data_IF_841273871819
#
_entry.id   IF_841273871819
#
_cell.length_a   1.000
_cell.length_b   1.000
_cell.length_c   1.000
_cell.angle_alpha   90.00
_cell.angle_beta   90.00
_cell.angle_gamma   90.00
#
_symmetry.space_group_name_H-M   'P 1'
#
loop_
_entity.id
_entity.type
_entity.pdbx_description
1 polymer ?
#
# COMPACT_ATOMS: atom_id res chain seq x y z
N UNK A 1 61.05 20.81 4.92
CA UNK A 1 59.36 20.76 5.39
C UNK A 1 58.88 19.83 4.18
N UNK A 2 59.58 19.26 4.14
CA UNK A 2 59.23 18.11 2.89
C UNK A 2 58.49 16.18 3.91
N UNK A 3 58.79 16.69 5.45
CA UNK A 3 58.54 15.12 5.88
C UNK A 3 56.53 15.29 6.22
N UNK A 4 56.53 16.33 6.21
CA UNK A 4 54.55 16.43 6.78
C UNK A 4 53.65 16.65 5.71
N UNK A 5 53.74 16.39 4.55
CA UNK A 5 52.97 16.30 3.18
C UNK A 5 52.57 14.93 2.66
N UNK A 6 53.78 14.15 3.29
CA UNK A 6 53.71 12.48 2.95
C UNK A 6 52.99 12.00 3.70
N UNK A 7 53.08 12.04 5.08
CA UNK A 7 52.39 11.72 6.09
C UNK A 7 50.66 12.06 6.44
N UNK A 8 50.50 13.08 5.45
CA UNK A 8 48.88 12.87 5.13
C UNK A 8 48.16 12.56 4.12
N UNK A 9 48.74 12.56 3.03
CA UNK A 9 48.22 11.88 2.15
C UNK A 9 47.98 10.63 2.33
N UNK A 10 49.34 9.70 3.35
CA UNK A 10 48.65 8.59 3.03
C UNK A 10 47.93 8.63 4.16
N UNK A 11 47.81 8.99 5.62
CA UNK A 11 46.57 9.11 6.25
C UNK A 11 45.26 9.58 5.91
N UNK A 12 45.37 10.00 4.29
CA UNK A 12 43.63 10.15 3.82
C UNK A 12 43.98 9.05 2.95
N UNK A 13 44.53 8.44 2.25
CA UNK A 13 44.41 6.96 1.96
C UNK A 13 43.68 5.79 2.72
N UNK A 14 44.37 5.87 3.88
CA UNK A 14 44.19 5.33 5.10
C UNK A 14 42.40 4.92 5.61
N UNK A 15 42.48 5.87 5.65
CA UNK A 15 41.36 6.46 6.08
C UNK A 15 40.29 6.55 4.99
N UNK A 16 40.44 6.85 3.65
CA UNK A 16 39.28 6.76 2.80
C UNK A 16 38.95 4.69 2.52
N UNK A 17 39.82 3.51 1.78
CA UNK A 17 39.79 2.59 2.05
C UNK A 17 39.39 1.50 3.91
N UNK A 18 39.35 2.58 4.48
CA UNK A 18 39.21 2.01 5.90
C UNK A 18 37.59 2.42 6.25
N UNK A 19 36.85 3.63 5.97
CA UNK A 19 35.67 4.11 5.68
C UNK A 19 35.07 2.95 4.40
N UNK A 20 35.44 3.16 3.45
CA UNK A 20 35.15 1.50 2.47
C UNK A 20 34.51 0.40 3.07
N UNK A 21 35.79 -0.04 3.99
CA UNK A 21 35.44 -1.66 4.69
C UNK A 21 33.89 -1.41 5.01
N UNK A 22 34.21 -0.07 6.17
CA UNK A 22 33.02 0.40 6.84
C UNK A 22 31.62 0.65 6.37
N UNK A 23 31.50 1.16 5.40
CA UNK A 23 30.21 1.58 4.54
C UNK A 23 29.99 -0.40 3.72
N UNK A 24 31.20 -1.22 3.53
CA UNK A 24 30.63 -2.30 2.59
C UNK A 24 30.35 -3.33 4.28
N UNK A 25 30.27 -3.24 5.25
CA UNK A 25 30.13 -4.05 6.33
C UNK A 25 28.61 -4.02 6.53
N UNK A 26 28.08 -2.57 6.66
CA UNK A 26 27.03 -2.13 6.90
C UNK A 26 25.88 -2.18 5.98
N UNK A 27 26.21 -2.43 4.55
CA UNK A 27 25.85 -2.52 3.18
C UNK A 27 25.35 -3.84 2.73
N UNK A 28 26.17 -4.87 3.34
CA UNK A 28 25.88 -6.18 2.91
C UNK A 28 25.04 -7.06 3.78
N UNK A 29 24.86 -6.63 4.67
CA UNK A 29 24.03 -7.67 5.32
C UNK A 29 22.22 -6.93 4.80
N UNK A 30 22.41 -5.40 4.55
CA UNK A 30 20.98 -4.80 3.79
C UNK A 30 20.85 -5.99 2.55
N UNK A 31 21.77 -5.74 1.65
CA UNK A 31 21.75 -6.29 0.38
C UNK A 31 21.51 -7.62 0.18
N UNK A 32 22.07 -8.32 1.41
CA UNK A 32 21.61 -9.70 1.57
C UNK A 32 19.67 -10.12 1.55
N UNK A 33 19.59 -9.07 2.94
CA UNK A 33 18.19 -9.25 3.14
C UNK A 33 17.65 -8.92 2.07
N UNK A 34 17.89 -8.10 1.77
CA UNK A 34 16.90 -7.28 0.27
C UNK A 34 17.42 -8.04 -1.47
N UNK A 35 17.93 -8.98 -1.42
CA UNK A 35 18.14 -9.88 -2.20
C UNK A 35 17.25 -11.17 -2.35
N UNK A 36 17.07 -11.30 -1.42
CA UNK A 36 16.70 -12.61 -0.88
C UNK A 36 14.90 -12.29 -0.74
N UNK A 37 14.44 -11.08 -0.20
CA UNK A 37 12.82 -10.80 -0.21
C UNK A 37 12.68 -10.45 -1.49
N UNK A 38 13.35 -9.49 -2.74
CA UNK A 38 12.24 -8.82 -3.28
C UNK A 38 13.28 -8.87 -5.04
N UNK A 39 14.92 -9.78 -5.18
CA UNK A 39 15.54 -9.51 -6.27
C UNK A 39 16.43 -10.83 -6.54
N UNK A 40 15.70 -12.20 -6.01
CA UNK A 40 16.39 -13.09 -6.02
C UNK A 40 16.66 -13.88 -7.58
N UNK A 41 18.21 -14.25 -7.84
CA UNK A 41 17.86 -14.89 -9.67
C UNK A 41 18.36 -13.44 -10.10
N UNK A 42 18.23 -12.49 -10.01
CA UNK A 42 17.93 -11.29 -11.18
C UNK A 42 19.17 -10.12 -10.66
N UNK A 43 19.80 -10.14 -9.40
CA UNK A 43 20.72 -9.39 -8.77
C UNK A 43 21.34 -10.14 -7.42
N UNK A 44 22.70 -9.88 -7.92
CA UNK A 44 24.22 -10.85 -6.42
C UNK A 44 23.69 -9.77 -5.43
N UNK A 45 24.06 -10.48 -3.83
CA UNK A 45 24.40 -9.64 -2.83
C UNK A 45 25.66 -8.48 -3.27
N UNK A 46 26.23 -9.07 -4.12
CA UNK A 46 27.85 -8.17 -4.00
C UNK A 46 27.54 -6.45 -4.93
N UNK A 47 26.54 -7.25 -5.98
CA UNK A 47 26.44 -5.85 -6.90
C UNK A 47 25.23 -5.20 -6.53
N UNK A 48 24.43 -5.26 -5.30
CA UNK A 48 23.00 -4.71 -4.35
C UNK A 48 24.06 -3.58 -3.69
N UNK A 49 25.02 -4.32 -2.84
CA UNK A 49 25.68 -3.75 -1.63
C UNK A 49 26.85 -2.90 -2.68
N UNK A 50 27.51 -2.66 -3.52
CA UNK A 50 28.16 -1.39 -4.60
C UNK A 50 27.24 -0.77 -4.98
N UNK A 51 25.66 -1.11 -5.47
CA UNK A 51 25.02 0.05 -5.55
C UNK A 51 24.77 0.98 -4.61
N UNK A 52 23.97 0.13 -3.05
CA UNK A 52 23.99 0.86 -2.48
C UNK A 52 24.83 2.07 -1.87
N UNK A 53 25.96 1.74 -1.77
CA UNK A 53 27.42 2.51 -1.33
C UNK A 53 27.60 3.73 -2.21
N UNK A 54 27.31 3.38 -3.58
CA UNK A 54 27.27 4.46 -5.27
C UNK A 54 26.17 5.27 -4.31
N UNK A 55 25.46 4.86 -4.48
CA UNK A 55 23.64 6.01 -4.08
C UNK A 55 24.15 6.47 -2.90
N UNK A 56 24.56 6.29 -2.23
CA UNK A 56 24.44 6.33 -0.87
C UNK A 56 25.90 7.82 -0.97
N UNK A 57 26.76 7.25 -1.62
CA UNK A 57 27.66 8.70 -1.76
C UNK A 57 27.58 9.80 -2.61
N UNK A 58 26.68 9.18 -3.44
CA UNK A 58 26.13 10.75 -4.59
C UNK A 58 24.96 11.63 -3.93
N UNK A 59 24.08 10.86 -3.13
CA UNK A 59 23.02 11.61 -1.91
C UNK A 59 23.26 12.26 -0.92
N UNK A 60 24.40 11.81 -0.25
CA UNK A 60 24.73 12.45 0.49
C UNK A 60 26.60 12.65 0.51
N UNK A 61 26.75 14.29 0.77
CA UNK A 61 27.86 15.21 0.26
C UNK A 61 28.34 15.12 1.66
N UNK A 62 27.96 15.45 2.35
CA UNK A 62 28.21 15.57 4.22
C UNK A 62 28.63 14.18 4.72
N UNK A 63 29.50 14.14 5.81
CA UNK A 63 30.35 13.16 6.46
C UNK A 63 29.34 12.66 7.42
N UNK A 64 27.93 12.44 7.27
CA UNK A 64 27.01 11.75 8.23
C UNK A 64 27.35 10.11 8.15
N UNK A 65 27.42 9.91 9.16
CA UNK A 65 27.41 8.08 8.65
C UNK A 65 26.15 7.12 8.10
N UNK A 66 26.02 6.44 7.58
CA UNK A 66 24.84 6.00 6.84
C UNK A 66 23.70 5.34 7.75
N UNK A 67 22.72 5.35 8.30
CA UNK A 67 21.40 4.81 8.94
C UNK A 67 21.08 3.42 8.59
N UNK A 68 21.07 2.22 9.14
CA UNK A 68 20.55 1.52 8.75
C UNK A 68 19.36 1.31 7.66
N UNK A 69 18.26 2.27 8.81
CA UNK A 69 16.85 2.84 7.84
C UNK A 69 17.01 3.32 6.32
N UNK A 70 18.09 4.27 6.17
CA UNK A 70 18.60 4.35 4.71
C UNK A 70 19.14 3.79 3.56
N UNK A 71 19.86 2.90 4.70
CA UNK A 71 20.54 1.54 3.21
C UNK A 71 19.23 1.17 2.91
N UNK A 72 18.58 0.41 3.99
CA UNK A 72 17.37 -0.23 3.89
C UNK A 72 16.26 0.16 2.78
N UNK A 73 16.16 1.47 2.99
CA UNK A 73 14.80 2.58 1.91
C UNK A 73 16.27 2.71 0.15
N UNK A 74 17.47 2.89 0.39
CA UNK A 74 18.04 2.56 -1.20
C UNK A 74 17.90 1.22 -1.66
N UNK A 75 18.46 0.54 -0.94
CA UNK A 75 17.84 -0.85 -1.34
C UNK A 75 16.38 -1.29 -2.18
N UNK A 76 16.07 -1.04 -0.95
CA UNK A 76 14.18 -1.22 -1.77
C UNK A 76 14.07 -0.53 -2.85
N UNK A 77 14.79 0.56 -3.33
CA UNK A 77 14.53 1.34 -4.41
C UNK A 77 15.02 1.05 -5.58
N UNK A 78 16.34 0.24 -5.32
CA UNK A 78 17.11 -0.14 -6.23
C UNK A 78 16.63 -1.53 -6.81
N UNK A 79 16.09 -2.75 -5.73
CA UNK A 79 15.38 -3.52 -6.06
C UNK A 79 13.85 -3.74 -6.71
N UNK A 80 13.32 -2.27 -6.56
CA UNK A 80 11.79 -1.68 -7.16
C UNK A 80 12.07 -1.72 -8.64
N UNK A 81 13.41 -1.30 -8.82
CA UNK A 81 13.87 -0.72 -10.04
C UNK A 81 13.91 -1.81 -11.00
N UNK A 82 14.83 -2.74 -10.25
CA UNK A 82 15.40 -3.97 -10.65
C UNK A 82 14.00 -4.75 -11.38
N UNK A 83 13.06 -5.39 -10.56
CA UNK A 83 11.80 -6.23 -10.64
C UNK A 83 11.24 -5.10 -12.04
N UNK A 84 11.22 -4.12 -11.89
CA UNK A 84 10.42 -3.56 -12.79
C UNK A 84 10.73 -3.80 -14.28
N UNK A 85 12.11 -3.39 -14.34
CA UNK A 85 13.03 -4.06 -15.64
C UNK A 85 12.69 -5.37 -16.11
N UNK A 86 13.35 -6.00 -14.94
CA UNK A 86 12.73 -7.39 -15.26
C UNK A 86 11.38 -8.37 -15.72
N UNK A 87 10.39 -7.23 -14.86
CA UNK A 87 9.05 -7.58 -15.19
C UNK A 87 8.87 -7.32 -16.86
N UNK A 88 9.03 -6.11 -17.24
CA UNK A 88 8.90 -5.19 -18.73
C UNK A 88 9.59 -6.59 -19.89
N UNK A 89 10.68 -7.51 -19.33
CA UNK A 89 12.09 -7.75 -20.12
C UNK A 89 11.20 -8.54 -20.93
N UNK A 90 11.88 -8.54 -22.50
CA UNK A 90 11.44 -9.16 -23.46
C UNK A 90 11.59 -10.52 -23.69
N UNK A 91 12.82 -10.86 -22.44
CA UNK A 91 13.04 -12.57 -22.13
C UNK A 91 12.07 -13.44 -21.52
N UNK A 92 11.86 -14.29 -21.64
CA UNK A 92 11.12 -15.24 -20.71
C UNK A 92 11.27 -15.53 -19.31
N UNK A 93 12.53 -16.13 -19.35
CA UNK A 93 13.32 -16.05 -18.45
C UNK A 93 13.60 -15.16 -17.50
N UNK A 94 14.07 -14.31 -17.86
CA UNK A 94 13.76 -13.20 -16.94
C UNK A 94 12.37 -12.53 -15.76
N UNK A 95 11.74 -12.57 -17.03
CA UNK A 95 10.46 -12.12 -16.31
C UNK A 95 9.81 -13.41 -15.46
N UNK A 96 10.10 -14.62 -15.83
CA UNK A 96 10.01 -15.79 -14.89
C UNK A 96 10.57 -15.71 -13.41
N UNK A 97 11.90 -15.12 -13.49
CA UNK A 97 12.15 -14.53 -12.15
C UNK A 97 11.51 -13.31 -11.48
N UNK A 98 11.01 -12.60 -12.29
CA UNK A 98 10.18 -11.32 -11.74
C UNK A 98 9.23 -12.03 -11.19
N UNK A 99 8.36 -12.23 -11.44
CA UNK A 99 6.67 -12.87 -11.58
C UNK A 99 7.05 -13.97 -10.29
N UNK A 100 8.41 -14.84 -10.16
CA UNK A 100 8.57 -15.52 -8.86
C UNK A 100 8.82 -14.72 -7.55
N UNK A 101 9.86 -13.60 -7.49
CA UNK A 101 9.98 -12.57 -6.93
C UNK A 101 8.52 -11.58 -6.57
N UNK A 102 7.95 -11.36 -7.25
CA UNK A 102 6.80 -10.93 -7.16
C UNK A 102 5.73 -11.34 -6.21
N UNK A 103 5.43 -12.63 -6.36
CA UNK A 103 4.92 -14.22 -5.77
C UNK A 103 5.64 -13.48 -4.56
N UNK A 104 6.75 -14.23 -3.83
CA UNK A 104 7.00 -14.07 -2.60
C UNK A 104 7.07 -12.79 -1.49
N UNK A 105 7.20 -11.68 -2.46
CA UNK A 105 6.72 -10.48 -2.05
C UNK A 105 5.64 -10.30 -1.66
N UNK A 106 4.88 -10.72 -2.57
CA UNK A 106 3.59 -10.26 -1.90
C UNK A 106 2.64 -11.49 -1.23
N UNK A 107 2.85 -12.64 -0.85
CA UNK A 107 3.00 -13.60 -0.12
C UNK A 107 3.48 -13.02 1.52
N UNK A 108 4.45 -12.40 1.81
CA UNK A 108 4.90 -11.82 2.93
C UNK A 108 4.23 -10.54 3.14
N UNK A 109 3.61 -9.76 2.33
CA UNK A 109 2.66 -8.51 2.66
C UNK A 109 1.51 -9.26 3.12
N UNK A 110 0.88 -10.48 2.52
CA UNK A 110 -0.58 -10.63 2.80
C UNK A 110 -0.14 -10.84 4.34
N UNK A 111 0.83 -12.43 4.39
CA UNK A 111 1.21 -12.16 6.20
C UNK A 111 1.31 -11.35 6.73
N UNK A 112 1.77 -10.15 6.36
CA UNK A 112 1.83 -9.12 7.91
C UNK A 112 0.29 -8.72 7.70
N UNK A 113 -0.41 -8.03 6.78
CA UNK A 113 -1.78 -7.60 6.43
C UNK A 113 -3.01 -8.77 7.44
N UNK A 114 -2.45 -9.82 7.18
CA UNK A 114 -3.33 -10.73 7.76
C UNK A 114 -3.33 -11.33 8.89
N UNK A 115 -1.55 -11.12 9.32
CA UNK A 115 -1.30 -10.89 11.25
C UNK A 115 -2.48 -10.09 11.99
N UNK A 116 -3.30 -9.03 11.10
CA UNK A 116 -3.62 -7.87 12.10
C UNK A 116 -5.24 -8.11 11.84
N UNK A 117 -5.41 -8.67 10.85
CA UNK A 117 -7.04 -8.63 10.43
C UNK A 117 -7.54 -10.08 9.95
N UNK A 118 -9.44 -10.23 10.56
CA UNK A 118 -9.70 -11.60 10.57
C UNK A 118 -9.36 -12.21 9.06
N UNK A 119 -9.17 -11.64 8.08
CA UNK A 119 -8.24 -12.79 7.00
C UNK A 119 -8.18 -13.97 7.21
N UNK A 120 -7.90 -15.00 8.43
CA UNK A 120 -7.55 -15.98 8.58
C UNK A 120 -8.27 -17.08 7.76
N UNK A 121 -9.42 -17.07 7.78
CA UNK A 121 -10.92 -17.68 7.00
C UNK A 121 -10.45 -18.76 6.12
N UNK A 122 -9.47 -18.61 5.47
CA UNK A 122 -9.32 -19.79 4.04
C UNK A 122 -7.87 -19.53 3.96
N UNK A 123 -6.94 -20.55 3.55
CA UNK A 123 -5.59 -20.66 3.09
C UNK A 123 -5.79 -20.65 1.41
N UNK A 124 -6.79 -20.88 0.85
CA UNK A 124 -7.39 -20.85 -0.47
C UNK A 124 -7.29 -19.35 -1.02
N UNK A 125 -8.15 -18.52 0.02
CA UNK A 125 -8.39 -17.22 -0.18
C UNK A 125 -7.06 -16.41 -0.56
N UNK A 126 -5.89 -16.41 0.15
CA UNK A 126 -4.57 -16.15 0.12
C UNK A 126 -4.04 -16.36 -0.98
N UNK A 127 -3.83 -17.60 -1.95
CA UNK A 127 -3.73 -17.97 -2.41
C UNK A 127 -4.16 -17.59 -4.34
N UNK A 128 -5.86 -17.79 -3.68
CA UNK A 128 -6.27 -16.71 -4.69
C UNK A 128 -6.13 -15.55 -5.01
N UNK A 129 -5.68 -14.59 -4.14
CA UNK A 129 -5.84 -13.11 -4.63
C UNK A 129 -4.54 -12.98 -4.98
N UNK A 130 -3.30 -13.79 -4.30
CA UNK A 130 -2.15 -13.62 -5.21
C UNK A 130 -2.27 -14.15 -6.53
N UNK A 131 -2.69 -15.40 -6.94
CA UNK A 131 -2.55 -16.12 -8.52
C UNK A 131 -3.86 -14.57 -8.97
N UNK A 132 -5.11 -13.87 -8.64
CA UNK A 132 -5.66 -12.85 -8.94
C UNK A 132 -4.69 -12.10 -9.28
N UNK A 133 -3.67 -11.29 -8.56
CA UNK A 133 -3.24 -10.12 -8.55
C UNK A 133 -1.60 -10.42 -9.18
N UNK A 134 -1.13 -11.58 -9.61
CA UNK A 134 0.07 -11.86 -10.83
C UNK A 134 -0.80 -12.11 -12.24
N UNK A 135 -1.85 -12.15 -12.58
CA UNK A 135 -2.79 -12.46 -13.61
C UNK A 135 -3.39 -11.10 -14.42
N UNK A 136 -4.01 -10.16 -13.05
CA UNK A 136 -3.81 -8.84 -13.35
C UNK A 136 -2.59 -8.12 -13.83
N UNK A 137 -1.63 -8.59 -13.53
CA UNK A 137 -0.01 -7.61 -13.48
C UNK A 137 0.08 -8.61 -15.07
N UNK A 138 0.03 -9.33 -15.14
CA UNK A 138 0.65 -10.14 -16.58
C UNK A 138 -0.69 -9.87 -17.75
N UNK A 139 -1.59 -9.44 -17.34
CA UNK A 139 -2.27 -8.59 -18.46
C UNK A 139 -2.48 -7.50 -18.67
N UNK A 140 -2.02 -6.82 -17.63
CA UNK A 140 -1.36 -5.17 -17.89
C UNK A 140 -0.54 -5.17 -18.46
N UNK A 141 0.15 -5.75 -19.03
CA UNK A 141 1.41 -6.03 -19.78
C UNK A 141 1.05 -6.19 -21.19
N UNK A 142 0.45 -7.11 -21.15
CA UNK A 142 0.38 -7.55 -22.45
C UNK A 142 -0.56 -6.85 -23.56
N UNK A 143 -1.65 -6.01 -22.92
CA UNK A 143 -2.20 -5.13 -23.20
C UNK A 143 -1.91 -3.54 -23.46
N UNK A 144 -0.58 -3.34 -22.57
CA UNK A 144 -0.09 -1.68 -22.58
C UNK A 144 1.12 -1.39 -22.41
N UNK A 145 1.94 -1.31 -23.45
CA UNK A 145 3.09 -0.82 -23.65
C UNK A 145 3.63 -0.03 -22.50
N UNK A 146 2.57 0.59 -21.89
CA UNK A 146 3.03 1.61 -20.79
C UNK A 146 2.42 1.80 -19.83
N UNK A 147 2.32 -0.08 -19.47
CA UNK A 147 1.67 -0.48 -18.11
C UNK A 147 3.03 -0.43 -17.11
N UNK A 148 2.28 0.20 -15.75
CA UNK A 148 3.08 0.22 -14.85
C UNK A 148 3.37 1.69 -13.91
N UNK A 149 4.36 2.12 -12.70
CA UNK A 149 4.08 3.54 -12.45
C UNK A 149 5.12 4.10 -13.34
N UNK A 150 5.04 5.42 -13.63
CA UNK A 150 5.76 6.47 -14.43
C UNK A 150 7.61 6.44 -13.88
N UNK A 151 7.23 6.25 -12.33
CA UNK A 151 9.23 6.23 -11.07
C UNK A 151 8.94 4.62 -11.29
N UNK A 152 10.01 4.09 -12.17
CA UNK A 152 10.73 2.04 -11.44
C UNK A 152 10.65 2.19 -9.73
N UNK A 153 11.07 3.21 -9.28
CA UNK A 153 11.60 3.40 -7.44
C UNK A 153 10.24 2.77 -6.94
N UNK A 154 8.72 3.40 -7.63
CA UNK A 154 7.82 2.77 -6.91
C UNK A 154 7.21 1.48 -7.16
N UNK A 155 7.54 0.51 -7.88
CA UNK A 155 6.91 -0.13 -8.72
C UNK A 155 6.55 -1.36 -7.24
N UNK A 156 7.41 -1.63 -6.32
CA UNK A 156 7.22 -2.39 -5.44
C UNK A 156 5.53 -2.35 -4.57
N UNK A 157 5.62 -0.44 -4.20
CA UNK A 157 4.67 0.24 -3.65
C UNK A 157 3.51 -0.27 -4.69
N UNK A 158 3.44 0.39 -6.05
CA UNK A 158 2.28 0.21 -7.12
C UNK A 158 2.09 -1.15 -6.96
N UNK A 159 2.86 -2.30 -7.07
CA UNK A 159 2.40 -3.82 -7.25
C UNK A 159 1.28 -4.17 -5.44
N UNK A 160 2.18 -3.52 -4.58
CA UNK A 160 1.37 -3.80 -3.04
C UNK A 160 -0.14 -3.10 -3.55
N UNK A 161 -0.31 -2.19 -4.13
CA UNK A 161 -1.72 -1.34 -3.87
C UNK A 161 -2.75 -2.23 -4.86
N UNK A 162 -2.12 -2.78 -5.77
CA UNK A 162 -2.66 -3.55 -6.44
C UNK A 162 -3.30 -5.04 -5.92
N UNK A 163 -2.34 -5.77 -4.76
CA UNK A 163 -2.66 -6.55 -4.33
C UNK A 163 -3.78 -6.00 -3.06
N UNK A 164 -3.58 -5.59 -2.56
CA UNK A 164 -4.72 -4.58 -1.81
C UNK A 164 -6.09 -4.23 -1.96
N UNK A 165 -6.04 -3.77 -3.55
CA UNK A 165 -7.33 -3.86 -3.50
C UNK A 165 -7.73 -4.93 -4.44
N UNK A 166 -7.49 -6.21 -4.98
CA UNK A 166 -7.63 -7.76 -5.37
C UNK A 166 -8.26 -8.39 -3.86
N UNK A 167 -7.23 -7.80 -2.64
CA UNK A 167 -7.35 -8.78 -1.84
C UNK A 167 -8.63 -8.27 -1.42
N UNK A 168 -8.98 -6.28 -0.95
CA UNK A 168 -10.35 -6.44 -0.50
C UNK A 168 -11.30 -7.03 -1.50
N UNK A 169 -11.60 -6.84 -2.58
CA UNK A 169 -12.49 -6.84 -3.92
C UNK A 169 -12.47 -8.85 -3.42
N UNK A 170 -12.01 -9.57 -3.53
CA UNK A 170 -11.99 -10.95 -2.19
C UNK A 170 -12.44 -10.66 -1.63
N UNK A 171 -12.86 -10.46 -0.31
CA UNK A 171 -13.07 -10.31 0.94
C UNK A 171 -14.90 -9.77 0.49
N UNK A 172 -14.93 -8.85 -0.34
CA UNK A 172 -16.50 -8.15 -0.61
C UNK A 172 -17.17 -9.36 -1.42
N UNK A 173 -16.36 -9.90 -2.48
CA UNK A 173 -16.91 -11.02 -2.78
C UNK A 173 -17.45 -12.47 -2.24
N UNK A 174 -16.79 -12.89 -1.06
CA UNK A 174 -16.85 -13.37 0.16
C UNK A 174 -18.00 -13.17 0.96
N UNK A 175 -18.21 -11.84 1.74
CA UNK A 175 -19.32 -11.67 1.63
C UNK A 175 -20.51 -11.47 1.05
N UNK A 176 -20.83 -11.41 0.06
CA UNK A 176 -21.77 -11.03 -0.69
C UNK A 176 -22.24 -12.84 -1.04
N UNK A 177 -21.42 -13.57 -1.39
CA UNK A 177 -21.47 -15.17 -1.51
C UNK A 177 -21.82 -15.75 -0.28
N UNK A 178 -21.78 -15.60 0.57
CA UNK A 178 -22.30 -15.76 1.82
C UNK A 178 -23.68 -15.86 2.14
N UNK A 179 -24.05 -14.13 1.53
CA UNK A 179 -25.50 -13.58 1.92
C UNK A 179 -26.01 -14.62 0.68
N UNK A 180 -25.73 -15.04 -0.25
CA UNK A 180 -26.59 -16.02 -1.35
C UNK A 180 -26.81 -17.06 -1.60
N UNK A 181 -26.03 -18.16 -0.33
CA UNK A 181 -25.79 -19.39 -0.42
C UNK A 181 -27.13 -19.96 0.37
N UNK A 182 -28.31 -20.21 -0.39
CA UNK A 182 -29.46 -21.19 0.12
C UNK A 182 -29.51 -22.41 1.07
N UNK A 183 -28.58 -23.28 0.92
CA UNK A 183 -28.46 -24.23 1.07
C UNK A 183 -27.51 -24.67 2.44
N UNK A 184 -26.49 -23.39 2.92
CA UNK A 184 -26.31 -23.43 4.61
C UNK A 184 -27.05 -23.22 5.35
N UNK A 185 -28.62 -22.91 5.40
CA UNK A 185 -29.37 -22.47 5.91
C UNK A 185 -29.97 -22.97 7.20
N UNK A 186 -29.70 -24.36 7.81
CA UNK A 186 -30.05 -24.91 8.84
C UNK A 186 -28.77 -24.10 10.11
N UNK A 187 -28.22 -23.52 9.96
CA UNK A 187 -26.72 -23.37 11.07
C UNK A 187 -27.04 -22.07 10.96
N UNK A 188 -27.38 -20.85 10.10
CA UNK A 188 -26.79 -19.90 9.76
C UNK A 188 -27.88 -18.66 9.86
N UNK A 189 -28.77 -19.46 10.71
CA UNK A 189 -30.44 -18.75 11.51
C UNK A 189 -29.61 -19.11 12.94
N UNK A 190 -28.99 -19.41 13.66
CA UNK A 190 -28.46 -19.71 14.62
C UNK A 190 -27.11 -18.64 15.01
N UNK A 191 -26.14 -18.29 13.85
CA UNK A 191 -24.63 -18.08 13.84
C UNK A 191 -24.76 -16.97 13.46
N UNK A 192 -25.70 -15.92 12.70
CA UNK A 192 -26.11 -14.69 13.17
C UNK A 192 -25.75 -13.56 13.86
N UNK A 193 -25.92 -14.46 15.35
CA UNK A 193 -25.32 -13.91 16.81
C UNK A 193 -23.94 -13.84 17.01
N UNK A 194 -23.17 -14.61 15.72
CA UNK A 194 -21.94 -14.24 16.31
C UNK A 194 -20.73 -13.88 15.44
N UNK A 195 -20.68 -12.61 15.66
CA UNK A 195 -19.65 -11.87 15.02
C UNK A 195 -19.36 -11.64 16.65
N UNK A 196 -18.26 -11.40 17.66
CA UNK A 196 -17.40 -11.24 18.53
C UNK A 196 -17.88 -10.24 18.98
N UNK A 197 -18.51 -9.44 20.49
CA UNK A 197 -18.02 -7.80 21.16
C UNK A 197 -18.86 -6.77 20.62
N UNK A 198 -20.47 -6.80 20.70
CA UNK A 198 -21.06 -5.88 20.94
C UNK A 198 -22.56 -6.49 21.46
N UNK A 199 -22.23 -6.92 22.96
CA UNK A 199 -23.14 -7.62 23.60
C UNK A 199 -24.71 -6.40 24.36
N UNK A 200 -24.47 -5.24 23.75
CA UNK A 200 -25.32 -4.42 23.86
C UNK A 200 -26.50 -4.35 22.88
N UNK A 201 -28.14 -4.34 22.76
CA UNK A 201 -29.22 -4.52 22.49
C UNK A 201 -28.98 -2.56 21.99
N UNK A 202 -28.74 -1.35 23.02
CA UNK A 202 -28.73 -0.63 22.87
C UNK A 202 -27.53 -0.16 21.79
N UNK A 203 -26.78 -0.44 21.54
CA UNK A 203 -25.57 0.04 20.93
C UNK A 203 -25.86 -0.36 19.02
N UNK A 204 -26.53 -1.30 19.08
CA UNK A 204 -27.30 -1.43 17.57
C UNK A 204 -28.50 -0.96 17.21
N UNK A 205 -29.66 -0.21 18.28
CA UNK A 205 -30.43 0.83 18.18
C UNK A 205 -29.44 2.17 17.55
N UNK A 206 -28.55 2.68 18.72
CA UNK A 206 -27.62 4.05 18.17
C UNK A 206 -27.24 3.79 17.12
N UNK A 207 -26.60 2.71 16.48
CA UNK A 207 -25.65 2.94 15.26
C UNK A 207 -26.67 2.47 13.75
N UNK A 208 -28.21 1.71 14.23
CA UNK A 208 -29.28 2.47 12.94
C UNK A 208 -29.99 3.47 12.88
N UNK A 209 -30.24 4.41 14.59
CA UNK A 209 -30.52 5.52 14.45
C UNK A 209 -29.23 6.22 13.84
N UNK A 210 -28.15 6.32 14.10
CA UNK A 210 -27.12 7.51 13.30
C UNK A 210 -26.68 7.19 12.20
N UNK A 211 -26.98 5.62 11.50
CA UNK A 211 -27.00 5.71 10.23
C UNK A 211 -28.16 6.75 9.43
N UNK A 212 -29.58 6.48 9.94
CA UNK A 212 -30.69 6.65 9.57
C UNK A 212 -30.33 8.54 9.68
N UNK A 213 -29.75 8.84 10.67
CA UNK A 213 -29.48 10.68 11.01
C UNK A 213 -28.56 10.83 10.10
N UNK A 214 -27.67 10.52 9.85
CA UNK A 214 -26.39 10.81 8.86
C UNK A 214 -27.38 10.92 7.17
N UNK A 215 -27.84 9.77 7.13
CA UNK A 215 -28.82 9.88 5.55
C UNK A 215 -29.90 11.02 5.69
N UNK A 216 -30.25 11.25 6.79
CA UNK A 216 -31.26 12.88 6.62
C UNK A 216 -30.76 13.79 6.42
N UNK A 217 -29.77 14.36 6.96
CA UNK A 217 -28.55 15.24 6.83
C UNK A 217 -28.19 15.05 6.12
N UNK A 218 -27.40 14.04 4.70
CA UNK A 218 -27.00 14.00 3.80
C UNK A 218 -28.14 14.53 2.81
N UNK A 219 -29.31 14.23 2.68
CA UNK A 219 -30.54 14.28 2.03
C UNK A 219 -30.87 15.55 2.00
N UNK A 220 -31.59 16.55 3.11
CA UNK A 220 -31.28 17.53 3.76
C UNK A 220 -30.38 18.64 3.55
N UNK A 221 -28.79 18.41 3.21
CA UNK A 221 -28.68 19.49 2.04
C UNK A 221 -28.99 19.65 0.73
N UNK A 222 -29.16 21.87 0.79
CA UNK A 222 -29.34 22.08 -0.33
C UNK A 222 -28.57 21.91 -1.77
N UNK A 223 -27.53 22.37 -1.65
CA UNK A 223 -26.97 21.68 -2.99
C UNK A 223 -26.71 20.18 -3.15
N UNK A 224 -27.24 19.79 -4.66
CA UNK A 224 -26.97 18.20 -5.07
C UNK A 224 -25.99 18.31 -5.19
N UNK A 225 -24.71 18.86 -5.64
CA UNK A 225 -23.61 18.52 -6.10
C UNK A 225 -22.99 17.67 -4.50
N UNK A 226 -23.23 18.79 -3.61
CA UNK A 226 -22.97 18.11 -1.86
C UNK A 226 -22.88 16.92 -1.95
N UNK A 227 -24.24 16.44 -1.78
CA UNK A 227 -24.81 15.21 -1.94
C UNK A 227 -24.67 14.21 -2.61
N UNK A 228 -24.38 14.28 -4.09
CA UNK A 228 -23.67 13.45 -4.98
C UNK A 228 -22.37 13.51 -4.62
N UNK A 229 -21.32 14.36 -4.36
CA UNK A 229 -19.61 14.49 -4.15
C UNK A 229 -19.94 13.80 -2.79
N UNK A 230 -20.38 13.21 -1.62
CA UNK A 230 -20.53 12.29 -0.45
C UNK A 230 -21.35 11.01 -1.00
N UNK A 231 -21.85 11.08 -1.46
CA UNK A 231 -22.72 9.39 -2.08
C UNK A 231 -21.01 8.86 -3.10
N UNK A 232 -20.86 9.33 -4.15
CA UNK A 232 -19.87 8.79 -4.59
C UNK A 232 -18.56 8.92 -4.12
N UNK A 233 -17.94 9.82 -3.49
CA UNK A 233 -16.90 9.37 -2.32
C UNK A 233 -17.07 8.44 -1.32
N UNK A 234 -18.01 8.24 -0.55
CA UNK A 234 -18.04 7.53 0.45
C UNK A 234 -18.61 6.37 0.44
N UNK A 235 -19.58 5.97 -0.47
CA UNK A 235 -20.49 4.80 -1.51
C UNK A 235 -19.78 3.85 -2.47
N UNK A 236 -19.65 5.01 -3.08
CA UNK A 236 -19.00 4.24 -4.64
C UNK A 236 -16.77 4.33 -4.66
N UNK A 237 -16.59 4.78 -3.51
CA UNK A 237 -15.26 5.07 -3.34
C UNK A 237 -14.89 5.76 -4.46
N UNK A 238 -15.22 6.71 -5.83
CA UNK A 238 -14.41 7.00 -6.85
C UNK A 238 -14.14 8.69 -5.71
N UNK A 239 -12.65 8.34 -6.53
CA UNK A 239 -11.82 9.25 -6.14
C UNK A 239 -11.79 10.94 -6.55
N UNK A 240 -11.11 11.99 -6.35
CA UNK A 240 -11.77 13.59 -6.81
C UNK A 240 -11.59 13.06 -8.54
N UNK A 241 -10.42 12.68 -9.25
CA UNK A 241 -10.25 13.09 -10.52
C UNK A 241 -11.15 12.17 -11.36
N UNK A 242 -11.43 10.91 -10.90
CA UNK A 242 -12.67 10.25 -11.36
C UNK A 242 -14.38 10.39 -11.29
N UNK A 243 -14.73 11.34 -10.32
CA UNK A 243 -15.64 11.98 -10.40
C UNK A 243 -15.55 13.70 -11.10
N UNK A 244 -14.49 14.42 -11.20
CA UNK A 244 -14.07 15.43 -12.54
C UNK A 244 -14.15 14.85 -13.37
N UNK A 245 -13.79 13.24 -14.23
CA UNK A 245 -13.99 12.80 -15.28
C UNK A 245 -15.11 12.61 -15.58
N UNK A 246 -15.70 11.93 -14.56
CA UNK A 246 -17.06 11.42 -14.68
C UNK A 246 -18.35 12.86 -14.64
N UNK A 247 -18.01 13.91 -14.49
CA UNK A 247 -18.78 14.79 -14.25
C UNK A 247 -18.53 16.23 -15.43
N UNK A 248 -17.08 15.91 -16.05
CA UNK A 248 -16.25 16.81 -16.70
C UNK A 248 -16.53 18.36 -15.99
N UNK A 249 -15.87 18.19 -15.34
CA UNK A 249 -15.21 19.54 -14.67
C UNK A 249 -13.84 19.33 -13.49
N UNK A 250 -13.52 20.58 -13.45
CA UNK A 250 -12.09 20.28 -12.96
C UNK A 250 -12.20 19.41 -11.15
N UNK A 251 -10.62 18.91 -11.17
CA UNK A 251 -11.02 18.24 -9.91
C UNK A 251 -10.92 19.28 -8.70
N UNK A 252 -10.14 20.14 -8.58
CA UNK A 252 -10.43 21.27 -7.76
C UNK A 252 -11.87 21.63 -7.39
N UNK A 253 -12.89 21.88 -7.98
CA UNK A 253 -14.42 21.87 -7.78
C UNK A 253 -14.89 20.39 -7.14
N UNK A 254 -14.31 19.30 -7.57
CA UNK A 254 -14.71 18.36 -6.51
C UNK A 254 -14.10 18.43 -5.30
N UNK A 255 -12.83 18.77 -5.49
CA UNK A 255 -12.48 19.10 -3.53
C UNK A 255 -13.16 20.13 -2.74
N UNK A 256 -13.18 21.37 -3.59
CA UNK A 256 -14.10 22.04 -3.22
C UNK A 256 -15.48 22.05 -2.42
N UNK A 257 -16.48 20.95 -3.49
CA UNK A 257 -17.87 20.44 -3.19
C UNK A 257 -17.56 19.28 -2.37
N UNK A 258 -16.90 18.59 -2.32
CA UNK A 258 -16.09 17.96 -0.73
C UNK A 258 -15.69 18.52 0.39
N UNK A 259 -15.08 19.95 0.37
CA UNK A 259 -15.15 20.43 1.97
C UNK A 259 -15.97 21.30 2.52
N UNK A 260 -17.06 21.73 1.11
CA UNK A 260 -17.70 22.69 1.59
C UNK A 260 -19.22 21.66 2.08
N UNK A 261 -19.69 20.53 1.97
CA UNK A 261 -20.33 19.42 2.00
C UNK A 261 -20.06 19.04 3.19
N UNK A 262 -18.41 18.55 3.51
CA UNK A 262 -18.68 18.00 5.50
C UNK A 262 -18.59 19.42 6.07
N UNK A 263 -17.99 21.12 5.57
CA UNK A 263 -18.46 21.47 6.62
C UNK A 263 -20.14 22.10 6.63
N UNK A 264 -20.83 21.66 5.32
CA UNK A 264 -22.16 22.06 5.86
C UNK A 264 -22.75 20.75 6.69
N UNK A 265 -22.22 19.48 6.96
CA UNK A 265 -22.55 18.52 7.87
C UNK A 265 -22.20 18.77 8.89
N UNK A 266 -20.75 19.19 9.32
CA UNK A 266 -20.17 19.42 10.84
C UNK A 266 -20.76 20.51 11.20
N UNK A 267 -22.07 21.65 10.41
CA UNK A 267 -22.44 22.62 10.76
C UNK A 267 -24.03 21.99 11.56
N UNK A 268 -24.43 21.19 11.07
CA UNK A 268 -25.69 20.78 11.57
C UNK A 268 -26.12 20.22 12.92
N UNK A 269 -26.32 20.83 13.79
CA UNK A 269 -26.30 20.59 15.39
C UNK A 269 -27.09 19.01 16.05
N UNK A 270 -27.75 18.68 14.85
CA UNK A 270 -28.16 16.66 14.90
C UNK A 270 -26.57 15.80 14.81
N UNK A 271 -25.85 16.33 13.78
CA UNK A 271 -25.02 15.74 13.48
C UNK A 271 -23.75 15.55 14.29
N UNK A 272 -23.57 16.85 15.03
CA UNK A 272 -22.92 17.07 16.31
C UNK A 272 -23.16 16.67 17.53
N UNK A 273 -24.37 16.96 17.67
CA UNK A 273 -24.81 16.40 19.12
C UNK A 273 -24.58 14.62 18.82
N UNK A 274 -25.22 13.69 18.09
CA UNK A 274 -24.72 12.72 17.77
C UNK A 274 -23.56 12.05 17.82
N UNK A 275 -22.55 12.38 17.46
CA UNK A 275 -21.20 12.26 17.16
C UNK A 275 -20.59 12.95 18.84
N UNK A 276 -20.82 13.68 19.34
CA UNK A 276 -20.30 13.78 20.91
C UNK A 276 -20.96 12.74 21.90
N UNK A 277 -22.33 12.48 21.68
CA UNK A 277 -22.55 11.42 22.53
C UNK A 277 -21.52 9.91 22.16
N UNK A 278 -21.16 9.74 20.62
CA UNK A 278 -20.52 8.60 20.21
C UNK A 278 -18.78 8.43 20.87
N UNK A 279 -18.10 9.88 21.13
CA UNK A 279 -16.89 10.31 21.17
C UNK A 279 -16.84 10.40 22.88
N UNK A 280 -18.06 10.69 23.67
CA UNK A 280 -17.91 10.61 25.21
C UNK A 280 -18.57 9.41 25.23
N UNK A 281 -19.00 8.22 24.90
CA UNK A 281 -18.73 6.83 25.12
C UNK A 281 -18.38 5.96 24.91
N UNK A 282 -17.11 6.07 24.28
CA UNK A 282 -15.81 5.02 24.44
C UNK A 282 -15.15 5.46 25.49
#
# INVERSE_FOLDING_TARGET
MAYEVVQEEQVRGESIIEWDRSLWSRAYPVAEYAVQRYVLGLLTVEILAKQIIQEWKVTNSERDEPTPALLTRIAQRICSCVLYMAWRSPEGAVREYAFANLRRYLQSSLVQVSSSTPWQRSATTVEDVLNQTLLVLHRMRLSNTHAGPDDPATFLKWVHTILMREAYASLRADERAACLSLDAQPAAFQEQFVSTCYDDPQDYVLQHELRAALRDAILSLRNPRYRQVLFYTYLAEMDERELARRWRVQAQDVYMWRHRALKALQNKPEVLRMLRVWTTGA
#
